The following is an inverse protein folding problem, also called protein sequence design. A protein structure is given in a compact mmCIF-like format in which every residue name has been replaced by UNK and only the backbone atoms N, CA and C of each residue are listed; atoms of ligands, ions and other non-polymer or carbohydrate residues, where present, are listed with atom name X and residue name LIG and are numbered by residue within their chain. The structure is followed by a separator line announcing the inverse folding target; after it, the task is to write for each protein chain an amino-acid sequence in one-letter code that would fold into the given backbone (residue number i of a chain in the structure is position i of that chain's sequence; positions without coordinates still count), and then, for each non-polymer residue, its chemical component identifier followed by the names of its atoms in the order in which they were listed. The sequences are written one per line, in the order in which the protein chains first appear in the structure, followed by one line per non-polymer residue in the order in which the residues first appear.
data_IF_127310506500
#
_entry.id   IF_127310506500
#
_cell.length_a   1.000
_cell.length_b   1.000
_cell.length_c   1.000
_cell.angle_alpha   90.00
_cell.angle_beta   90.00
_cell.angle_gamma   90.00
#
_symmetry.space_group_name_H-M   'P 1'
#
loop_
_entity.id
_entity.type
_entity.pdbx_description
1 polymer ?
#
# COMPACT_ATOMS: atom_id res chain seq x y z
N UNK A 1 11.00 -20.07 18.82
CA UNK A 1 11.57 -18.74 18.67
C UNK A 1 10.55 -17.90 19.66
N UNK A 2 11.80 -16.78 20.23
CA UNK A 2 11.28 -15.57 21.24
C UNK A 2 10.03 -14.91 20.71
N UNK A 3 9.14 -14.57 21.82
CA UNK A 3 8.32 -14.17 21.66
C UNK A 3 8.34 -12.41 22.09
N UNK A 4 8.85 -11.96 20.91
CA UNK A 4 9.50 -10.30 20.50
C UNK A 4 7.95 -9.84 21.36
N UNK A 5 8.05 -8.89 22.95
CA UNK A 5 7.28 -8.23 23.56
C UNK A 5 7.51 -6.62 22.87
N UNK A 6 5.83 -6.49 22.46
CA UNK A 6 6.26 -4.96 21.61
C UNK A 6 6.61 -4.06 23.16
N UNK A 7 7.36 -3.33 22.87
CA UNK A 7 7.48 -1.87 23.73
C UNK A 7 5.84 -1.29 23.55
N UNK A 8 5.36 -1.29 25.18
CA UNK A 8 3.87 -0.72 25.31
C UNK A 8 3.98 0.51 24.85
N UNK A 9 5.48 1.41 25.04
CA UNK A 9 5.64 2.81 25.10
C UNK A 9 5.40 3.26 23.68
N UNK A 10 5.54 2.09 23.08
CA UNK A 10 5.81 2.08 21.36
C UNK A 10 4.39 1.98 20.89
N UNK A 11 3.44 1.56 21.45
CA UNK A 11 1.99 1.27 21.22
C UNK A 11 1.16 2.60 21.15
N UNK A 12 0.23 2.64 20.22
CA UNK A 12 -0.86 4.12 19.81
C UNK A 12 -2.06 3.26 19.24
N UNK A 13 -3.17 3.91 19.73
CA UNK A 13 -4.28 3.57 19.60
C UNK A 13 -5.27 4.58 18.85
N UNK A 14 -5.47 4.80 17.53
CA UNK A 14 -6.07 5.90 17.02
C UNK A 14 -7.30 5.01 16.24
N UNK A 15 -8.44 5.85 17.30
CA UNK A 15 -9.80 5.62 16.71
C UNK A 15 -10.13 5.75 15.57
N UNK A 16 -9.72 6.96 14.79
CA UNK A 16 -9.96 7.09 13.57
C UNK A 16 -9.26 7.82 12.74
N UNK A 17 -9.57 8.55 11.34
CA UNK A 17 -7.57 8.58 10.22
C UNK A 17 -7.12 10.00 10.92
N UNK A 18 -8.21 11.00 11.86
CA UNK A 18 -8.23 12.37 12.43
C UNK A 18 -7.09 12.29 13.50
N UNK A 19 -7.45 11.40 14.28
CA UNK A 19 -6.47 11.31 15.64
C UNK A 19 -5.73 10.83 15.31
N UNK A 20 -4.86 9.77 13.88
CA UNK A 20 -3.57 9.56 13.50
C UNK A 20 -3.54 10.33 12.89
N UNK A 21 -3.76 11.28 11.84
CA UNK A 21 -3.39 12.23 10.91
C UNK A 21 -2.67 13.35 12.03
N UNK A 22 -3.24 13.43 13.44
CA UNK A 22 -3.06 14.85 14.56
C UNK A 22 -1.53 14.67 14.61
N UNK A 23 -1.44 12.89 15.39
CA UNK A 23 -0.25 11.69 15.98
C UNK A 23 1.22 12.17 14.88
N UNK A 24 0.77 11.94 13.46
CA UNK A 24 1.88 12.26 12.44
C UNK A 24 2.50 13.30 12.45
N UNK A 25 1.46 15.03 12.52
CA UNK A 25 1.36 15.64 12.29
C UNK A 25 2.68 16.54 13.47
N UNK A 26 2.28 16.02 14.88
CA UNK A 26 3.15 16.62 15.58
C UNK A 26 4.34 15.76 15.85
N UNK A 27 4.83 14.27 15.66
CA UNK A 27 5.65 13.49 15.25
C UNK A 27 6.92 13.20 14.44
N UNK A 28 5.80 13.59 13.11
CA UNK A 28 7.00 13.01 11.83
C UNK A 28 8.26 13.77 11.69
N UNK A 29 8.68 14.30 12.30
CA UNK A 29 10.08 15.02 12.38
C UNK A 29 10.71 14.35 13.33
N UNK A 30 10.46 14.38 14.84
CA UNK A 30 11.09 13.51 15.50
C UNK A 30 11.31 12.45 15.69
N UNK A 31 9.75 11.70 15.50
CA UNK A 31 9.72 10.62 15.74
C UNK A 31 10.27 9.13 15.22
N UNK A 32 10.96 8.43 15.48
CA UNK A 32 11.68 7.08 14.91
C UNK A 32 10.56 6.06 14.61
N UNK A 33 9.58 5.60 15.22
CA UNK A 33 8.60 4.55 15.17
C UNK A 33 7.54 4.66 15.78
N UNK A 34 6.21 3.91 15.71
CA UNK A 34 5.62 3.78 16.48
C UNK A 34 4.67 2.51 15.77
N UNK A 35 3.90 1.98 16.85
CA UNK A 35 2.79 0.71 16.93
C UNK A 35 1.48 1.14 16.69
N UNK A 36 1.27 1.22 15.64
CA UNK A 36 -0.25 1.31 15.40
C UNK A 36 -1.07 0.61 15.85
N UNK A 37 -2.06 0.30 16.98
CA UNK A 37 -2.51 -0.28 16.93
C UNK A 37 -4.16 -0.63 16.40
N UNK A 38 -4.93 -1.94 16.00
CA UNK A 38 -5.96 -2.55 15.35
C UNK A 38 -6.42 -2.86 16.39
N UNK A 39 -7.64 -2.61 16.87
CA UNK A 39 -8.69 -3.61 17.44
C UNK A 39 -9.69 -4.67 16.04
N UNK A 40 -9.02 -5.86 16.73
CA UNK A 40 -10.32 -7.11 15.63
C UNK A 40 -11.49 -6.44 15.53
N UNK A 41 -12.38 -6.94 14.48
CA UNK A 41 -13.51 -6.37 14.23
C UNK A 41 -14.89 -6.62 15.32
N UNK A 42 -14.53 -8.36 15.78
CA UNK A 42 -15.39 -8.46 16.85
C UNK A 42 -15.44 -8.02 17.85
N UNK A 43 -14.47 -6.80 18.45
CA UNK A 43 -14.30 -6.33 19.86
C UNK A 43 -15.04 -4.59 19.32
N UNK A 44 -15.57 -4.57 18.21
CA UNK A 44 -16.80 -3.35 18.03
C UNK A 44 -16.26 -2.39 18.03
N UNK A 45 -14.80 -2.49 18.39
CA UNK A 45 -13.87 -0.82 18.51
C UNK A 45 -13.81 -0.32 17.27
N UNK A 46 -14.03 1.23 17.13
CA UNK A 46 -13.61 1.94 16.61
C UNK A 46 -11.97 2.48 16.31
N UNK A 47 -11.56 2.09 14.72
CA UNK A 47 -10.38 2.12 14.24
C UNK A 47 -9.86 2.94 13.19
N UNK A 48 -8.85 3.43 13.20
CA UNK A 48 -8.38 4.12 11.93
C UNK A 48 -8.28 2.71 10.70
N UNK A 49 -8.74 2.83 9.61
CA UNK A 49 -8.60 1.53 8.50
C UNK A 49 -6.77 1.62 8.06
N UNK A 50 -6.54 0.28 7.71
CA UNK A 50 -5.37 0.13 7.02
C UNK A 50 -4.89 1.50 6.29
N UNK A 51 -5.98 1.68 4.80
CA UNK A 51 -5.99 1.73 3.51
C UNK A 51 -5.76 3.96 4.47
N UNK A 52 -6.64 4.44 5.37
CA UNK A 52 -6.25 5.67 6.02
C UNK A 52 -5.31 5.88 6.50
N UNK A 53 -4.24 4.81 7.42
CA UNK A 53 -3.23 4.75 8.11
C UNK A 53 -2.64 5.06 6.74
N UNK A 54 -2.16 4.12 6.00
CA UNK A 54 -0.81 4.59 4.94
C UNK A 54 -1.62 5.60 4.44
N UNK A 55 -2.46 5.84 3.68
CA UNK A 55 -2.60 7.58 3.17
C UNK A 55 -1.74 8.53 3.86
N UNK A 56 -2.20 8.60 5.57
CA UNK A 56 -1.81 9.57 6.68
C UNK A 56 0.06 9.64 6.28
N UNK A 57 0.28 8.56 7.18
CA UNK A 57 1.33 8.12 7.16
C UNK A 57 2.46 8.52 5.57
N UNK A 58 1.85 8.05 4.17
CA UNK A 58 2.18 8.60 3.46
C UNK A 58 2.52 10.15 3.22
N UNK A 59 1.34 11.07 3.52
CA UNK A 59 1.12 12.39 3.58
C UNK A 59 1.95 12.81 4.84
N UNK A 60 3.13 12.36 5.62
CA UNK A 60 4.55 12.58 6.23
C UNK A 60 5.39 11.82 6.40
N UNK A 61 6.23 11.23 4.73
CA UNK A 61 6.76 10.79 4.75
C UNK A 61 7.19 9.72 5.27
N UNK A 62 5.99 9.17 5.88
CA UNK A 62 6.40 7.67 6.85
C UNK A 62 6.14 6.61 5.98
N UNK A 63 6.44 5.22 6.41
CA UNK A 63 5.59 3.64 5.52
C UNK A 63 5.26 2.96 6.41
N UNK A 64 4.79 2.24 6.48
CA UNK A 64 4.29 0.90 7.04
C UNK A 64 4.84 -0.04 6.85
N UNK A 65 5.31 -1.50 7.45
CA UNK A 65 6.36 -2.60 7.33
C UNK A 65 5.74 -3.60 7.96
N UNK A 66 6.35 -3.85 9.46
CA UNK A 66 5.56 -5.22 9.95
C UNK A 66 4.32 -5.40 10.79
N UNK A 67 3.70 -6.46 10.79
CA UNK A 67 2.23 -6.62 11.99
C UNK A 67 3.04 -7.24 13.09
N UNK A 68 2.69 -7.47 14.18
CA UNK A 68 2.80 -8.40 14.90
C UNK A 68 1.08 -8.13 15.88
N UNK A 69 1.16 -9.44 16.19
CA UNK A 69 0.00 -10.03 17.49
C UNK A 69 0.46 -8.97 18.51
N UNK A 70 -0.27 -7.88 19.48
CA UNK A 70 -0.68 -7.76 20.48
C UNK A 70 -0.91 -8.37 21.52
N UNK A 71 -2.45 -9.00 21.29
CA UNK A 71 -3.17 -10.02 22.09
C UNK A 71 -4.21 -10.67 21.25
N UNK A 72 -5.08 -11.07 22.33
CA UNK A 72 -6.58 -11.98 21.20
C UNK A 72 -7.55 -10.99 20.87
N UNK A 73 -7.46 -9.67 21.14
CA UNK A 73 -8.56 -8.77 20.18
C UNK A 73 -7.51 -7.79 19.89
N UNK A 74 -6.21 -7.54 19.57
CA UNK A 74 -5.27 -6.51 18.80
C UNK A 74 -4.49 -7.09 18.62
N UNK A 75 -3.78 -6.42 17.10
CA UNK A 75 -2.65 -6.37 16.45
C UNK A 75 -1.84 -4.97 16.38
N UNK A 76 -0.79 -4.63 15.83
CA UNK A 76 -0.20 -3.50 15.74
C UNK A 76 0.60 -3.75 14.19
N UNK A 77 0.53 -2.73 13.65
CA UNK A 77 1.51 -2.59 12.92
C UNK A 77 2.15 -1.40 13.20
N UNK A 78 3.87 -1.66 12.87
CA UNK A 78 5.01 -0.89 12.77
C UNK A 78 4.71 0.79 11.77
N UNK A 79 4.93 1.63 11.87
CA UNK A 79 5.05 2.46 11.15
C UNK A 79 6.45 3.43 11.28
N UNK A 80 6.65 3.65 10.12
CA UNK A 80 8.69 4.75 10.53
C UNK A 80 8.71 5.33 9.25
N UNK A 81 9.77 6.92 9.12
CA UNK A 81 9.88 7.64 8.45
C UNK A 81 10.76 6.48 7.61
N UNK A 82 10.23 7.22 6.32
CA UNK A 82 11.25 6.42 5.21
C UNK A 82 12.29 6.95 4.78
N UNK A 83 13.13 5.81 4.56
CA UNK A 83 14.39 5.70 4.28
C UNK A 83 14.81 6.78 2.98
N UNK A 84 15.56 7.56 3.16
CA UNK A 84 16.02 8.27 1.50
C UNK A 84 15.98 7.39 0.45
N UNK A 85 16.00 7.42 -0.82
CA UNK A 85 16.27 6.56 -1.82
C UNK A 85 15.69 5.19 -2.32
N UNK A 86 14.82 5.08 -0.83
CA UNK A 86 13.73 3.72 -1.15
C UNK A 86 12.56 4.31 -2.24
N UNK A 87 12.65 3.47 -3.17
CA UNK A 87 11.76 3.59 -4.23
C UNK A 87 10.16 3.13 -3.49
N UNK A 88 8.95 3.92 -4.03
CA UNK A 88 7.70 3.87 -4.12
C UNK A 88 7.11 2.70 -4.49
N UNK A 89 6.35 1.50 -3.91
CA UNK A 89 5.46 1.07 -4.72
C UNK A 89 4.49 1.35 -5.43
N UNK A 90 4.23 0.91 -6.52
CA UNK A 90 3.22 1.40 -7.72
C UNK A 90 2.20 1.96 -6.75
N UNK A 91 1.41 0.96 -5.86
CA UNK A 91 0.68 1.40 -5.02
C UNK A 91 0.28 3.06 -4.20
N UNK A 92 1.39 2.85 -3.65
CA UNK A 92 1.94 4.12 -2.62
C UNK A 92 2.21 5.47 -3.74
N UNK A 93 2.84 5.02 -4.71
CA UNK A 93 2.98 6.15 -6.29
C UNK A 93 1.22 6.18 -6.55
N UNK A 94 0.80 5.18 -6.69
CA UNK A 94 -1.09 6.22 -7.43
C UNK A 94 -1.76 7.17 -6.19
N UNK A 95 -1.32 6.45 -4.14
CA UNK A 95 -2.03 7.23 -3.61
C UNK A 95 -1.37 8.35 -3.25
N UNK A 96 0.23 8.62 -3.78
CA UNK A 96 0.70 9.57 -2.95
C UNK A 96 0.27 10.82 -4.38
N UNK A 97 0.22 10.74 -5.77
CA UNK A 97 -0.18 11.31 -6.70
C UNK A 97 -1.77 11.85 -6.21
N UNK A 98 -2.51 11.09 -5.93
CA UNK A 98 -4.11 11.73 -5.40
C UNK A 98 -3.83 12.39 -4.11
N UNK A 99 -2.76 12.06 -3.19
CA UNK A 99 -2.59 12.77 -2.16
C UNK A 99 -2.02 14.22 -2.53
N UNK A 100 -1.45 14.36 -2.85
CA UNK A 100 -0.59 15.51 -3.74
C UNK A 100 -1.84 16.35 -4.18
N UNK A 101 -2.46 15.76 -5.41
CA UNK A 101 -3.62 16.91 -5.70
C UNK A 101 -4.75 17.32 -5.23
N UNK A 102 -4.85 16.33 -3.73
CA UNK A 102 -5.76 17.03 -2.79
C UNK A 102 -5.02 17.88 -1.44
N UNK A 103 -3.95 18.26 -2.18
CA UNK A 103 -3.13 19.15 -1.19
C UNK A 103 -2.74 18.67 0.42
N UNK A 104 -2.84 17.40 0.66
CA UNK A 104 -2.65 16.40 1.62
C UNK A 104 -1.50 16.47 2.58
N UNK A 105 0.19 16.11 1.48
CA UNK A 105 1.02 16.10 1.55
C UNK A 105 2.03 16.95 2.23
N UNK A 106 2.44 16.90 3.75
CA UNK A 106 3.15 17.72 3.77
C UNK A 106 4.63 18.72 3.32
N UNK A 107 4.55 19.72 3.06
CA UNK A 107 5.12 21.00 2.33
C UNK A 107 6.52 20.07 2.37
N UNK A 108 7.63 19.88 3.49
CA UNK A 108 8.69 19.10 3.45
C UNK A 108 8.88 17.82 2.77
N UNK A 109 7.79 16.94 2.81
CA UNK A 109 7.51 15.80 2.40
C UNK A 109 7.63 15.96 1.11
N UNK A 110 7.03 17.07 0.03
CA UNK A 110 6.90 17.13 -1.38
C UNK A 110 8.42 17.87 -1.90
N UNK A 111 9.20 18.56 -1.31
CA UNK A 111 9.95 18.68 -1.41
C UNK A 111 11.39 17.76 -1.62
N UNK A 112 11.25 16.62 -0.58
CA UNK A 112 11.89 15.42 -0.90
C UNK A 112 11.46 14.61 -1.83
N UNK A 113 10.61 14.52 -2.32
CA UNK A 113 9.97 13.74 -3.47
C UNK A 113 10.40 14.00 -4.91
N UNK A 114 10.91 14.82 -5.24
CA UNK A 114 11.62 15.51 -6.30
C UNK A 114 10.68 15.62 -7.33
N UNK A 115 10.56 15.56 -8.40
CA UNK A 115 10.17 15.99 -10.00
C UNK A 115 9.85 14.78 -10.45
N UNK A 116 8.45 14.16 -10.52
CA UNK A 116 8.07 12.78 -10.54
C UNK A 116 8.20 13.18 -12.29
N UNK A 117 9.64 12.17 -12.51
CA UNK A 117 9.71 12.15 -13.69
C UNK A 117 8.28 10.94 -14.45
N UNK A 118 7.25 11.21 -15.51
CA UNK A 118 6.42 10.55 -16.32
C UNK A 118 7.30 9.51 -16.93
N UNK A 119 7.44 8.50 -15.93
CA UNK A 119 8.28 7.23 -16.51
C UNK A 119 6.78 6.50 -17.21
N UNK A 120 7.10 6.37 -18.61
CA UNK A 120 6.03 6.23 -19.38
C UNK A 120 5.86 4.01 -18.99
N UNK A 121 4.88 3.95 -17.79
CA UNK A 121 4.28 2.09 -17.92
C UNK A 121 4.72 1.30 -18.83
N UNK A 122 5.14 0.57 -19.07
CA UNK A 122 5.33 -0.40 -20.17
C UNK A 122 5.10 -2.10 -19.28
N UNK A 123 4.12 -2.78 -19.57
CA UNK A 123 4.26 -3.67 -18.99
C UNK A 123 4.99 -5.06 -19.72
N UNK A 124 5.88 -5.47 -18.88
CA UNK A 124 7.00 -6.46 -19.15
C UNK A 124 6.32 -7.49 -20.48
N UNK A 125 7.14 -7.63 -21.31
CA UNK A 125 6.86 -8.36 -22.44
C UNK A 125 5.96 -9.86 -22.28
N UNK A 126 6.77 -10.53 -21.45
CA UNK A 126 6.41 -12.04 -21.12
C UNK A 126 5.06 -11.69 -20.24
N UNK A 127 4.42 -10.80 -19.90
CA UNK A 127 3.36 -10.74 -18.73
C UNK A 127 2.44 -10.28 -19.94
N UNK A 128 2.71 -9.40 -20.96
CA UNK A 128 1.73 -9.12 -22.20
C UNK A 128 1.65 -10.04 -23.02
N UNK A 129 2.32 -10.65 -23.25
CA UNK A 129 2.40 -12.35 -23.79
C UNK A 129 1.45 -12.99 -23.05
N UNK A 130 1.32 -13.13 -21.51
CA UNK A 130 0.63 -14.23 -21.11
C UNK A 130 -1.09 -13.27 -20.90
N UNK A 131 -1.15 -12.24 -21.35
CA UNK A 131 -2.47 -11.92 -21.18
C UNK A 131 -3.01 -11.58 -22.76
N UNK A 132 -2.14 -11.48 -23.50
CA UNK A 132 -2.27 -12.00 -25.37
C UNK A 132 -2.78 -13.37 -25.50
N UNK A 133 -2.73 -14.49 -24.92
CA UNK A 133 -2.40 -16.00 -25.31
C UNK A 133 -4.09 -15.82 -24.74
N UNK A 134 -4.90 -15.22 -23.71
CA UNK A 134 -6.00 -15.47 -23.37
C UNK A 134 -7.23 -14.38 -24.31
N UNK A 135 -7.55 -15.22 -25.04
CA UNK A 135 -8.87 -13.86 -25.57
C UNK A 135 -9.35 -13.47 -24.85
N UNK A 136 -10.17 -13.98 -23.85
CA UNK A 136 -11.16 -12.72 -22.72
C UNK A 136 -10.36 -11.72 -21.73
N UNK A 137 -9.29 -12.26 -21.19
CA UNK A 137 -8.31 -11.63 -20.36
C UNK A 137 -7.66 -10.49 -21.53
N UNK A 138 -7.39 -10.41 -22.72
CA UNK A 138 -7.19 -9.63 -23.53
C UNK A 138 -7.92 -8.23 -23.80
N UNK A 139 -9.34 -8.97 -24.04
CA UNK A 139 -10.14 -7.70 -23.98
C UNK A 139 -10.97 -6.91 -23.12
N UNK A 140 -10.81 -7.91 -22.10
CA UNK A 140 -11.22 -6.91 -20.86
C UNK A 140 -10.00 -6.22 -19.93
N UNK A 141 -8.97 -6.81 -20.29
CA UNK A 141 -7.55 -5.51 -20.15
C UNK A 141 -7.45 -4.72 -20.52
N UNK A 142 -7.95 -4.43 -21.94
CA UNK A 142 -7.87 -3.03 -22.43
C UNK A 142 -8.94 -2.11 -21.63
N UNK A 143 -10.01 -2.50 -21.58
CA UNK A 143 -10.91 -1.86 -20.57
C UNK A 143 -10.87 -1.62 -19.16
N UNK A 144 -9.73 -1.65 -18.75
CA UNK A 144 -9.57 -1.69 -17.10
C UNK A 144 -8.89 -0.57 -16.97
N UNK A 145 -8.77 0.31 -16.17
CA UNK A 145 -8.31 1.57 -15.93
C UNK A 145 -6.66 1.47 -15.94
N UNK A 146 -6.11 3.04 -16.38
CA UNK A 146 -4.42 3.18 -16.23
C UNK A 146 -3.74 2.80 -15.36
N UNK A 147 -4.20 3.00 -13.77
CA UNK A 147 -4.00 3.22 -12.36
C UNK A 147 -4.59 1.18 -12.10
N UNK A 148 -5.25 1.03 -12.28
CA UNK A 148 -5.36 -0.57 -11.98
C UNK A 148 -4.45 -1.80 -12.62
N UNK A 149 -3.88 -1.22 -14.12
CA UNK A 149 -3.03 -2.05 -14.66
C UNK A 149 -1.50 -1.77 -13.67
N UNK A 150 -1.56 -0.27 -13.82
CA UNK A 150 0.20 -0.57 -13.21
C UNK A 150 0.38 -0.72 -12.21
N UNK A 151 -0.84 -1.04 -11.07
CA UNK A 151 -0.47 -1.66 -9.71
C UNK A 151 -0.58 -3.14 -9.71
N UNK A 152 -1.68 -3.63 -10.85
CA UNK A 152 -1.21 -5.30 -10.70
C UNK A 152 -0.45 -5.79 -11.40
N UNK A 153 -0.04 -5.07 -12.66
CA UNK A 153 1.47 -5.65 -13.16
C UNK A 153 2.31 -5.20 -11.98
N UNK A 154 2.76 -4.19 -11.67
CA UNK A 154 3.80 -4.07 -10.74
C UNK A 154 3.95 -4.93 -9.51
N UNK A 155 2.61 -5.12 -9.14
CA UNK A 155 2.26 -6.69 -8.38
C UNK A 155 3.05 -7.69 -8.11
N UNK A 156 2.36 -8.36 -10.34
CA UNK A 156 3.39 -9.41 -10.43
C UNK A 156 4.92 -9.17 -10.90
N UNK A 157 5.21 -8.56 -11.23
CA UNK A 157 6.42 -8.32 -11.86
C UNK A 157 7.56 -8.03 -10.45
N UNK A 158 7.14 -7.54 -9.34
CA UNK A 158 7.60 -7.48 -8.25
C UNK A 158 7.99 -9.07 -7.10
N UNK A 159 7.73 -9.64 -7.92
CA UNK A 159 7.95 -11.47 -7.57
C UNK A 159 8.83 -12.22 -8.30
N UNK A 160 9.68 -11.29 -9.15
CA UNK A 160 10.06 -11.91 -10.22
C UNK A 160 11.45 -12.80 -9.31
N UNK A 161 12.09 -12.37 -8.77
CA UNK A 161 12.75 -13.18 -7.86
C UNK A 161 12.11 -14.63 -6.87
N UNK A 162 10.86 -14.70 -7.06
CA UNK A 162 10.64 -15.80 -6.29
C UNK A 162 9.63 -16.36 -7.26
N UNK A 163 10.04 -17.18 -8.22
CA UNK A 163 9.40 -17.58 -9.66
C UNK A 163 7.90 -18.49 -9.09
N UNK A 164 7.74 -19.46 -7.94
CA UNK A 164 6.82 -19.90 -7.78
C UNK A 164 5.86 -18.71 -7.79
N UNK A 165 5.94 -17.66 -6.61
CA UNK A 165 5.07 -16.33 -6.31
C UNK A 165 4.48 -15.82 -7.24
N UNK A 166 5.68 -15.26 -8.48
CA UNK A 166 5.24 -14.78 -9.38
C UNK A 166 4.25 -15.19 -10.89
N UNK A 167 4.67 -16.44 -10.58
CA UNK A 167 3.56 -18.12 -11.44
C UNK A 167 2.21 -17.68 -10.71
N UNK A 168 2.16 -18.04 -9.75
CA UNK A 168 0.93 -17.77 -8.59
C UNK A 168 0.62 -16.13 -9.12
N UNK A 169 0.81 -15.26 -8.97
CA UNK A 169 -0.06 -13.80 -8.96
C UNK A 169 -0.05 -14.19 -10.54
N UNK A 170 0.38 -14.02 -11.17
CA UNK A 170 0.36 -14.24 -13.05
C UNK A 170 -1.00 -14.70 -13.43
N UNK A 171 -1.01 -16.31 -12.68
CA UNK A 171 -2.15 -17.02 -13.09
C UNK A 171 -3.16 -16.46 -12.13
N UNK A 172 -3.09 -16.55 -11.15
CA UNK A 172 -4.44 -15.64 -10.40
C UNK A 172 -4.99 -14.36 -11.15
N UNK A 173 -4.19 -13.53 -12.04
CA UNK A 173 -4.41 -12.16 -11.97
C UNK A 173 -4.93 -12.79 -13.74
N UNK A 174 -4.62 -13.66 -14.58
CA UNK A 174 -5.07 -13.86 -15.88
C UNK A 174 -6.47 -14.61 -15.61
N UNK A 175 -6.58 -15.48 -14.81
CA UNK A 175 -8.01 -15.58 -14.49
C UNK A 175 -9.12 -14.85 -13.69
N UNK A 176 -9.03 -13.95 -12.99
CA UNK A 176 -9.69 -12.91 -12.37
C UNK A 176 -9.82 -11.59 -14.34
N UNK A 177 -9.28 -11.21 -14.47
CA UNK A 177 -9.18 -10.37 -15.98
C UNK A 177 -9.94 -11.55 -17.04
N UNK A 178 -9.67 -12.73 -17.38
CA UNK A 178 -10.63 -13.61 -18.27
C UNK A 178 -12.09 -13.20 -17.51
N UNK A 179 -12.57 -13.58 -16.30
CA UNK A 179 -13.88 -12.94 -15.76
C UNK A 179 -14.82 -12.03 -15.71
N UNK A 180 -13.66 -10.30 -16.04
CA UNK A 180 -13.98 -9.12 -15.93
C UNK A 180 -14.09 -8.92 -14.73
N UNK A 181 -13.22 -9.44 -13.76
CA UNK A 181 -13.35 -9.37 -12.32
C UNK A 181 -11.63 -7.96 -11.70
N UNK A 182 -12.18 -6.84 -11.44
CA UNK A 182 -11.07 -6.35 -10.27
C UNK A 182 -10.66 -6.67 -8.96
N UNK A 183 -9.15 -6.87 -9.01
CA UNK A 183 -9.51 -7.32 -7.49
C UNK A 183 -7.67 -6.71 -6.69
N UNK A 184 -8.50 -6.42 -5.53
CA UNK A 184 -7.22 -5.65 -4.73
C UNK A 184 -7.16 -5.75 -2.95
N UNK A 185 -6.96 -5.09 -2.01
CA UNK A 185 -6.52 -5.27 -1.08
C UNK A 185 -6.41 -3.91 -0.26
N UNK A 186 -6.83 -3.90 0.83
CA UNK A 186 -6.51 -2.93 1.93
C UNK A 186 -6.99 -1.43 1.25
N UNK A 187 -7.96 -1.35 0.47
CA UNK A 187 -9.09 -0.57 0.18
C UNK A 187 -8.12 0.63 -1.02
N UNK A 188 -7.31 -0.08 -1.39
CA UNK A 188 -6.41 0.38 -2.75
C UNK A 188 -7.51 0.58 -4.07
N UNK A 189 -8.52 -0.08 -4.04
CA UNK A 189 -9.70 -0.17 -5.06
C UNK A 189 -10.05 1.08 -5.42
N UNK A 190 -10.27 2.32 -4.34
CA UNK A 190 -10.50 3.80 -4.87
C UNK A 190 -9.66 4.27 -5.50
N UNK A 191 -8.43 3.68 -6.05
CA UNK A 191 -7.63 4.24 -6.95
C UNK A 191 -7.34 3.52 -8.21
N UNK A 192 -8.54 2.60 -8.37
CA UNK A 192 -8.97 1.81 -10.41
C UNK A 192 -9.23 2.63 -10.99
#
# INVERSE_FOLDING_TARGET
MAKIILDENKLLYADNRKSWRAWLKGHYRTGREVWLVYYKQHTGKARVTYNEAVEEALCFGWIDSTVRRVDEDRYAQRFSPRKPGTPYSQANRERLAALIAKGKVAKEVLATLGKPAPKRFRVPPDILAAIKADPAARNNFRKFSPSYKRIRIAFIDGARDRPAEFQKRLRYFLRMTAKNKQFGFGGIEKYY
#
